data_IF_246457072928
#
_entry.id   IF_246457072928
#
_cell.length_a   1.000
_cell.length_b   1.000
_cell.length_c   1.000
_cell.angle_alpha   90.00
_cell.angle_beta   90.00
_cell.angle_gamma   90.00
#
_symmetry.space_group_name_H-M   'P 1'
#
loop_
_entity.id
_entity.type
_entity.pdbx_description
1 polymer ?
#
# COMPACT_ATOMS: atom_id res chain seq x y z
N UNK A 1 54.05 24.26 -49.38
CA UNK A 1 53.12 23.74 -50.23
C UNK A 1 53.14 22.43 -50.43
N UNK A 2 52.83 21.48 -49.76
CA UNK A 2 52.21 20.01 -50.27
C UNK A 2 50.99 19.44 -49.55
N UNK A 3 50.43 19.34 -50.45
CA UNK A 3 48.90 18.72 -50.42
C UNK A 3 48.89 17.23 -50.00
N UNK A 4 48.47 16.34 -49.24
CA UNK A 4 48.28 14.86 -48.98
C UNK A 4 47.04 14.79 -49.14
N UNK A 5 46.52 14.01 -50.40
CA UNK A 5 45.14 13.47 -50.51
C UNK A 5 45.44 12.00 -49.83
N UNK A 6 44.85 11.92 -48.62
CA UNK A 6 44.32 10.27 -48.15
C UNK A 6 42.62 9.87 -47.94
N UNK A 7 43.21 9.10 -48.73
CA UNK A 7 41.58 9.01 -49.66
C UNK A 7 40.59 7.57 -48.13
N UNK A 8 39.26 8.24 -48.27
CA UNK A 8 38.34 7.90 -47.24
C UNK A 8 38.22 5.87 -47.71
N UNK A 9 38.14 5.49 -46.68
CA UNK A 9 37.67 3.89 -46.67
C UNK A 9 36.64 4.01 -46.09
N UNK A 10 35.37 4.10 -46.47
CA UNK A 10 34.39 4.01 -45.50
C UNK A 10 33.97 2.34 -45.15
N UNK A 11 34.46 1.96 -44.15
CA UNK A 11 34.08 0.78 -43.04
C UNK A 11 32.84 1.15 -42.17
N UNK A 12 31.71 0.87 -43.07
CA UNK A 12 30.33 0.66 -42.63
C UNK A 12 30.11 -0.72 -41.23
N UNK A 13 30.65 0.59 -39.99
CA UNK A 13 30.25 -0.94 -38.93
C UNK A 13 28.85 -0.79 -38.67
N UNK A 14 27.96 -1.80 -39.28
CA UNK A 14 26.27 -2.27 -38.61
C UNK A 14 27.07 -3.04 -36.97
N UNK A 15 26.58 -1.80 -36.38
CA UNK A 15 26.06 -2.00 -34.71
C UNK A 15 25.02 -2.49 -35.03
N UNK A 16 24.77 -4.05 -34.75
CA UNK A 16 23.46 -4.62 -34.51
C UNK A 16 23.33 -4.26 -32.93
N UNK A 17 23.00 -2.86 -32.65
CA UNK A 17 22.27 -2.57 -31.20
C UNK A 17 21.05 -3.47 -30.85
N UNK A 18 21.49 -5.01 -30.15
CA UNK A 18 21.55 -5.88 -29.46
C UNK A 18 20.11 -5.13 -28.28
N UNK A 19 19.18 -5.05 -28.91
CA UNK A 19 18.03 -4.41 -27.38
C UNK A 19 17.89 -5.32 -26.70
N UNK A 20 18.65 -5.61 -25.66
CA UNK A 20 18.31 -6.50 -24.55
C UNK A 20 17.22 -6.01 -24.04
N UNK A 21 16.09 -6.27 -24.34
CA UNK A 21 14.54 -5.65 -23.04
C UNK A 21 15.21 -6.48 -22.24
N UNK A 22 15.22 -5.48 -20.97
CA UNK A 22 15.51 -6.00 -19.80
C UNK A 22 14.04 -7.01 -19.68
N UNK A 23 13.70 -7.94 -19.92
CA UNK A 23 12.66 -9.06 -19.33
C UNK A 23 12.54 -8.30 -18.14
N UNK A 24 11.62 -7.78 -17.80
CA UNK A 24 10.83 -7.09 -16.56
C UNK A 24 10.16 -8.37 -15.79
N UNK A 25 11.33 -9.17 -14.92
CA UNK A 25 10.82 -10.43 -14.41
C UNK A 25 9.44 -10.04 -13.72
N UNK A 26 8.27 -10.55 -13.86
CA UNK A 26 7.16 -10.70 -13.07
C UNK A 26 7.69 -11.26 -11.86
N UNK A 27 7.68 -10.02 -10.94
CA UNK A 27 7.56 -10.90 -9.61
C UNK A 27 6.14 -11.25 -9.20
N UNK A 28 6.57 -12.78 -9.34
CA UNK A 28 6.05 -13.77 -8.41
C UNK A 28 4.74 -13.34 -7.68
N UNK A 29 3.92 -12.35 -7.80
CA UNK A 29 3.34 -11.43 -6.57
C UNK A 29 3.04 -12.72 -5.49
N UNK A 30 3.50 -12.58 -4.25
CA UNK A 30 3.14 -13.59 -3.29
C UNK A 30 1.75 -13.53 -2.51
N UNK A 31 1.21 -11.70 -3.46
CA UNK A 31 -0.30 -11.34 -2.93
C UNK A 31 -1.72 -12.25 -3.85
N UNK A 32 -1.39 -13.32 -3.88
CA UNK A 32 -2.26 -14.61 -4.68
C UNK A 32 -2.77 -15.35 -3.71
N UNK A 33 -3.72 -15.60 -3.99
CA UNK A 33 -4.61 -16.87 -3.09
C UNK A 33 -4.55 -17.32 -1.68
N UNK A 34 -4.31 -16.03 -0.73
CA UNK A 34 -4.25 -16.11 0.93
C UNK A 34 -5.93 -16.17 1.17
N UNK A 35 -5.99 -17.36 1.91
CA UNK A 35 -7.51 -17.67 2.61
C UNK A 35 -7.24 -16.27 4.21
N UNK A 36 -8.45 -16.00 4.27
CA UNK A 36 -8.84 -14.53 5.32
C UNK A 36 -8.65 -15.67 6.28
N UNK A 37 -7.86 -15.43 7.69
CA UNK A 37 -7.73 -16.28 8.69
C UNK A 37 -7.56 -15.49 9.73
N UNK A 38 -7.26 -14.04 9.92
CA UNK A 38 -6.54 -12.73 10.76
C UNK A 38 -8.09 -11.67 11.06
N UNK A 39 -9.34 -12.12 10.20
CA UNK A 39 -10.22 -10.66 10.93
C UNK A 39 -11.53 -11.54 10.07
N UNK A 40 -12.59 -10.66 11.06
CA UNK A 40 -14.18 -10.81 10.74
C UNK A 40 -14.55 -9.98 10.35
N UNK A 41 -16.04 -10.15 10.23
CA UNK A 41 -17.15 -9.47 10.33
C UNK A 41 -16.96 -8.30 10.89
N UNK A 42 -18.16 -7.89 11.11
CA UNK A 42 -17.81 -6.53 12.20
C UNK A 42 -16.51 -6.14 13.27
N UNK A 43 -15.49 -6.47 12.53
CA UNK A 43 -13.75 -6.13 13.41
C UNK A 43 -14.38 -4.53 13.07
N UNK A 44 -13.88 -4.00 14.10
CA UNK A 44 -13.78 -2.16 14.48
C UNK A 44 -12.53 -2.40 15.32
N UNK A 45 -11.25 -1.49 14.40
CA UNK A 45 -10.04 -1.23 14.88
C UNK A 45 -9.91 0.32 14.95
N UNK A 46 -9.66 0.74 15.93
CA UNK A 46 -9.51 1.96 16.07
C UNK A 46 -7.96 2.54 17.25
N UNK A 47 -7.75 3.47 16.24
CA UNK A 47 -6.29 4.14 16.72
C UNK A 47 -6.44 5.75 17.15
N UNK A 48 -6.44 6.05 17.61
CA UNK A 48 -5.40 7.29 18.06
C UNK A 48 -4.42 7.96 17.42
N UNK A 49 -4.04 8.66 16.75
CA UNK A 49 -3.00 9.73 16.13
C UNK A 49 -2.25 11.09 16.72
N UNK A 50 -1.15 10.30 17.10
CA UNK A 50 -0.10 11.70 17.61
C UNK A 50 0.96 11.88 16.46
N UNK A 51 0.72 13.35 16.65
CA UNK A 51 2.05 14.06 16.04
C UNK A 51 3.19 13.74 17.17
N UNK A 52 4.49 13.95 16.67
CA UNK A 52 5.80 14.27 17.86
C UNK A 52 6.09 15.97 17.36
N UNK A 53 5.61 16.72 18.36
CA UNK A 53 6.76 17.82 17.78
C UNK A 53 7.80 18.71 19.04
N UNK A 54 9.31 18.13 18.82
CA UNK A 54 10.32 18.75 19.75
C UNK A 54 9.56 18.00 21.09
N UNK A 55 9.73 16.54 20.30
CA UNK A 55 9.67 15.51 21.79
C UNK A 55 8.15 15.61 22.88
N UNK A 56 7.34 16.16 22.01
CA UNK A 56 6.00 16.36 22.64
C UNK A 56 5.12 15.64 22.00
N UNK A 57 4.49 14.57 22.68
CA UNK A 57 3.19 13.88 21.62
C UNK A 57 1.72 14.50 21.95
N UNK A 58 1.32 14.76 20.80
CA UNK A 58 0.04 15.89 20.32
C UNK A 58 -1.19 14.73 19.60
N UNK A 59 -2.00 14.36 20.50
CA UNK A 59 -3.44 13.88 20.00
C UNK A 59 -3.76 14.79 19.14
N UNK A 60 -3.69 14.39 17.80
CA UNK A 60 -3.83 15.11 16.60
C UNK A 60 -5.22 14.63 15.98
N UNK A 61 -5.76 13.50 16.46
CA UNK A 61 -7.02 13.01 15.38
C UNK A 61 -6.73 11.12 15.75
N UNK A 62 -7.68 10.83 14.94
CA UNK A 62 -8.08 9.35 15.17
C UNK A 62 -8.23 8.80 13.42
N UNK A 63 -7.99 7.17 13.76
CA UNK A 63 -8.07 6.41 12.00
C UNK A 63 -8.87 5.06 12.75
N UNK A 64 -10.16 5.14 11.77
CA UNK A 64 -10.99 3.83 12.26
C UNK A 64 -11.24 3.10 10.83
N UNK A 65 -10.88 2.06 11.12
CA UNK A 65 -11.09 0.84 10.23
C UNK A 65 -12.04 -0.08 11.08
N UNK A 66 -12.92 -0.52 9.55
CA UNK A 66 -14.05 -1.50 9.90
C UNK A 66 -14.26 -2.46 8.89
N UNK A 67 -14.75 -3.80 9.16
CA UNK A 67 -15.18 -4.33 8.06
C UNK A 67 -16.43 -5.25 8.40
N UNK A 68 -17.33 -5.55 7.28
CA UNK A 68 -18.40 -5.67 7.10
C UNK A 68 -18.73 -6.88 5.54
N UNK A 69 -19.45 -8.14 6.56
CA UNK A 69 -19.39 -8.97 5.35
C UNK A 69 -20.97 -8.45 4.40
N UNK A 70 -21.11 -8.32 3.16
CA UNK A 70 -22.12 -7.78 2.40
C UNK A 70 -21.88 -8.43 1.08
N UNK A 71 -22.46 -8.06 0.25
CA UNK A 71 -22.15 -8.75 -1.00
C UNK A 71 -22.38 -7.40 -2.34
N UNK A 72 -21.25 -7.69 -2.99
CA UNK A 72 -20.90 -6.41 -4.00
C UNK A 72 -21.07 -7.66 -5.48
N UNK A 73 -22.50 -7.22 -6.89
CA UNK A 73 -22.40 -7.66 -7.88
C UNK A 73 -22.42 -9.46 -7.72
N UNK A 74 -23.46 -9.84 -6.43
CA UNK A 74 -23.79 -10.97 -6.42
C UNK A 74 -22.49 -12.01 -5.75
N UNK A 75 -21.55 -11.31 -5.58
CA UNK A 75 -20.35 -11.64 -4.65
C UNK A 75 -20.22 -11.69 -3.41
N UNK A 76 -20.02 -12.33 -2.61
CA UNK A 76 -19.71 -12.10 -1.05
C UNK A 76 -18.64 -11.44 -0.75
N UNK A 77 -18.37 -10.21 -0.43
CA UNK A 77 -17.32 -9.19 -0.08
C UNK A 77 -16.74 -8.80 1.04
N UNK A 78 -15.72 -8.67 1.54
CA UNK A 78 -15.97 -7.98 2.78
C UNK A 78 -15.37 -6.42 1.89
N UNK A 79 -16.42 -5.71 2.55
CA UNK A 79 -16.75 -3.63 2.51
C UNK A 79 -15.55 -3.36 3.76
N UNK A 80 -14.31 -3.04 3.62
CA UNK A 80 -13.66 -2.63 4.58
C UNK A 80 -13.53 -0.69 4.36
N UNK A 81 -13.67 0.08 5.22
CA UNK A 81 -13.46 1.70 5.67
C UNK A 81 -12.88 1.65 5.96
N UNK A 82 -11.85 2.54 5.90
CA UNK A 82 -10.72 3.45 6.49
C UNK A 82 -10.93 4.77 6.66
N UNK A 83 -11.02 5.41 8.08
CA UNK A 83 -11.52 7.06 7.99
C UNK A 83 -9.86 7.37 8.74
N UNK A 84 -9.93 8.94 8.51
CA UNK A 84 -8.36 9.16 9.25
C UNK A 84 -9.89 10.66 9.28
N UNK A 85 -9.30 11.28 10.70
CA UNK A 85 -9.83 12.66 11.00
C UNK A 85 -8.96 13.48 11.73
N UNK A 86 -8.70 14.23 11.60
CA UNK A 86 -8.27 15.30 12.57
C UNK A 86 -8.64 15.76 13.83
N UNK A 87 -8.75 16.34 15.07
CA UNK A 87 -9.61 16.39 16.24
C UNK A 87 -10.14 18.10 15.69
N UNK A 88 -10.85 18.97 15.97
CA UNK A 88 -10.87 19.80 15.65
C UNK A 88 -10.39 21.23 16.02
N UNK A 89 -9.95 21.00 17.18
CA UNK A 89 -9.24 21.77 17.63
C UNK A 89 -7.64 22.31 17.04
N UNK A 90 -7.59 20.82 16.06
CA UNK A 90 -6.48 21.48 14.64
C UNK A 90 -6.36 21.43 13.69
N UNK A 91 -7.41 21.76 13.36
CA UNK A 91 -8.54 21.82 11.95
C UNK A 91 -7.77 23.00 10.96
N UNK A 92 -7.90 24.10 11.95
CA UNK A 92 -7.23 25.40 11.51
C UNK A 92 -5.38 25.53 10.98
N UNK A 93 -4.72 23.90 11.42
CA UNK A 93 -3.34 23.87 11.24
C UNK A 93 -3.47 23.00 9.92
N UNK A 94 -3.67 22.03 10.08
CA UNK A 94 -4.08 20.75 9.17
C UNK A 94 -5.27 19.93 9.41
N UNK A 95 -5.95 20.79 8.41
CA UNK A 95 -7.41 19.18 8.29
C UNK A 95 -7.63 18.53 7.34
N UNK A 96 -7.68 17.39 7.97
CA UNK A 96 -7.63 15.93 7.06
C UNK A 96 -9.17 15.69 7.60
N UNK A 97 -9.91 14.72 6.49
CA UNK A 97 -11.16 14.15 6.12
C UNK A 97 -11.30 13.18 5.42
N UNK A 98 -10.77 11.93 5.50
CA UNK A 98 -9.92 10.87 4.86
C UNK A 98 -11.37 10.18 4.70
N UNK A 99 -11.80 9.11 3.44
CA UNK A 99 -12.65 8.07 3.91
C UNK A 99 -11.69 7.26 2.30
N UNK A 100 -11.40 6.08 2.95
CA UNK A 100 -11.22 4.45 2.13
C UNK A 100 -11.84 3.82 2.09
N UNK A 101 -12.48 3.21 1.15
CA UNK A 101 -13.32 1.86 1.17
C UNK A 101 -12.65 0.93 0.50
N UNK A 102 -12.54 -0.10 0.30
CA UNK A 102 -12.56 -1.60 -0.24
C UNK A 102 -13.42 -2.68 -0.58
N UNK A 103 -14.23 -3.29 -1.67
CA UNK A 103 -14.95 -4.25 -1.55
C UNK A 103 -13.62 -5.58 -2.06
N UNK A 104 -13.75 -6.12 -1.34
CA UNK A 104 -12.59 -7.10 -0.85
C UNK A 104 -13.55 -8.58 -0.97
N UNK A 105 -12.63 -9.41 -2.19
CA UNK A 105 -13.55 -10.74 -2.23
C UNK A 105 -13.34 -11.36 -1.13
N UNK A 106 -14.19 -12.10 -0.49
CA UNK A 106 -13.75 -13.05 0.58
C UNK A 106 -13.00 -14.39 0.14
N UNK A 107 -12.86 -14.95 -1.11
CA UNK A 107 -11.94 -16.42 -1.26
C UNK A 107 -10.67 -15.94 -2.02
N UNK A 108 -10.20 -14.31 -2.55
CA UNK A 108 -8.73 -14.33 -3.11
C UNK A 108 -8.02 -13.32 -2.22
N UNK A 109 -9.16 -12.71 -1.24
CA UNK A 109 -8.91 -10.76 -0.87
C UNK A 109 -7.83 -10.02 -1.54
N UNK A 110 -8.37 -10.06 -3.24
CA UNK A 110 -8.25 -9.21 -4.04
C UNK A 110 -9.13 -8.20 -4.06
N UNK A 111 -9.03 -6.64 -4.45
CA UNK A 111 -10.01 -5.84 -4.66
C UNK A 111 -11.14 -6.06 -5.56
N UNK A 112 -12.13 -5.74 -5.60
CA UNK A 112 -13.32 -5.60 -6.72
C UNK A 112 -13.61 -4.24 -6.71
N UNK A 113 -13.61 -3.38 -5.81
CA UNK A 113 -14.03 -2.14 -6.45
C UNK A 113 -13.19 -1.07 -4.93
N UNK A 114 -12.62 -0.18 -5.07
CA UNK A 114 -11.61 0.96 -4.34
C UNK A 114 -12.68 2.30 -4.51
N UNK A 115 -12.95 2.98 -3.13
CA UNK A 115 -12.98 4.56 -3.12
C UNK A 115 -12.38 5.19 -2.63
N UNK A 116 -11.80 6.29 -3.14
CA UNK A 116 -10.85 7.03 -2.46
C UNK A 116 -11.31 8.74 -2.29
N UNK A 117 -11.53 9.42 -0.86
CA UNK A 117 -12.24 10.43 -0.69
C UNK A 117 -11.29 11.29 0.38
N UNK A 118 -10.80 11.95 0.16
CA UNK A 118 -9.42 12.58 0.34
C UNK A 118 -9.76 14.13 0.74
N UNK A 119 -9.88 15.01 1.97
CA UNK A 119 -9.68 16.10 2.09
C UNK A 119 -8.16 16.63 3.22
N UNK A 120 -7.49 17.16 2.81
CA UNK A 120 -6.18 17.04 3.50
C UNK A 120 -5.37 18.41 3.28
N UNK A 121 -5.75 19.90 4.11
CA UNK A 121 -5.33 21.04 4.00
C UNK A 121 -6.04 21.76 3.21
N UNK A 122 -7.30 21.32 2.42
CA UNK A 122 -7.76 21.40 1.29
C UNK A 122 -7.58 20.76 -0.04
N UNK A 123 -6.44 20.01 -0.06
CA UNK A 123 -6.30 18.95 -1.46
C UNK A 123 -7.21 17.72 -1.11
N UNK A 124 -8.06 18.25 -2.47
CA UNK A 124 -9.22 17.14 -2.38
C UNK A 124 -8.72 15.73 -3.48
N UNK A 125 -9.19 14.70 -3.48
CA UNK A 125 -9.30 13.19 -4.12
C UNK A 125 -10.79 12.72 -4.08
N UNK A 126 -11.17 12.85 -5.42
CA UNK A 126 -11.98 11.77 -5.19
C UNK A 126 -12.08 10.72 -6.16
N UNK A 127 -11.27 9.59 -6.29
CA UNK A 127 -11.42 8.47 -7.40
C UNK A 127 -12.17 7.18 -6.95
N UNK A 128 -12.90 6.69 -7.70
CA UNK A 128 -13.27 5.04 -7.98
C UNK A 128 -12.72 4.26 -8.96
N UNK A 129 -11.98 3.08 -8.33
CA UNK A 129 -11.75 2.13 -9.48
C UNK A 129 -12.41 1.10 -9.36
N UNK A 130 -12.61 0.48 -10.64
CA UNK A 130 -14.01 -0.76 -10.62
C UNK A 130 -12.38 -2.14 -11.24
N UNK A 131 -12.15 -3.13 -10.67
CA UNK A 131 -11.03 -4.29 -10.26
C UNK A 131 -12.14 -5.16 -11.16
N UNK A 132 -11.56 -5.74 -12.72
CA UNK A 132 -11.59 -6.64 -12.99
C UNK A 132 -10.44 -7.90 -13.32
N UNK A 133 -10.79 -9.16 -12.74
CA UNK A 133 -9.51 -10.04 -12.07
C UNK A 133 -9.69 -10.54 -13.51
N UNK A 134 -10.45 -11.18 -14.42
CA UNK A 134 -10.98 -12.07 -15.39
C UNK A 134 -9.87 -11.25 -16.78
N UNK A 135 -10.13 -10.12 -16.76
CA UNK A 135 -9.17 -9.41 -17.80
C UNK A 135 -7.67 -8.73 -17.46
N UNK A 136 -7.93 -8.59 -16.38
CA UNK A 136 -6.56 -7.77 -15.55
C UNK A 136 -6.50 -6.30 -15.82
N UNK A 137 -7.91 -5.73 -15.81
CA UNK A 137 -7.87 -4.34 -16.00
C UNK A 137 -8.64 -3.72 -14.95
N UNK A 138 -8.10 -2.29 -14.58
CA UNK A 138 -8.92 -1.30 -13.72
C UNK A 138 -9.56 -0.23 -14.39
N UNK A 139 -10.91 -0.75 -14.49
CA UNK A 139 -12.17 1.01 -14.98
C UNK A 139 -11.82 1.93 -14.00
N UNK A 140 -11.72 3.45 -14.27
CA UNK A 140 -11.54 4.53 -13.89
C UNK A 140 -12.31 5.27 -14.42
N UNK A 141 -12.57 6.48 -13.65
CA UNK A 141 -13.03 7.83 -14.52
C UNK A 141 -12.31 8.64 -15.22
N UNK A 142 -10.89 8.33 -15.08
CA UNK A 142 -9.95 8.43 -16.11
C UNK A 142 -9.83 7.89 -17.42
N UNK A 143 -10.69 6.13 -17.32
CA UNK A 143 -10.23 5.48 -18.83
C UNK A 143 -9.73 4.21 -17.71
N UNK A 144 -9.02 2.90 -18.71
CA UNK A 144 -9.28 1.91 -17.90
C UNK A 144 -7.35 1.35 -18.40
N UNK A 145 -6.99 0.46 -17.54
CA UNK A 145 -5.64 0.75 -17.43
C UNK A 145 -5.24 -0.90 -17.38
N UNK A 146 -4.81 -1.39 -17.81
CA UNK A 146 -3.72 -2.62 -17.61
C UNK A 146 -3.05 -3.03 -16.50
N UNK A 147 -3.33 -3.83 -15.14
CA UNK A 147 -2.50 -4.32 -14.38
C UNK A 147 -2.00 -6.14 -14.18
N UNK A 148 -1.05 -6.10 -13.28
CA UNK A 148 -1.07 -7.41 -13.15
C UNK A 148 -2.13 -8.38 -12.33
N UNK A 149 -2.08 -9.55 -12.04
CA UNK A 149 -2.69 -10.27 -11.67
C UNK A 149 -2.26 -10.08 -10.30
N UNK A 150 -3.35 -10.35 -9.57
CA UNK A 150 -3.39 -10.12 -7.79
C UNK A 150 -3.01 -8.67 -7.51
N UNK A 151 -3.25 -7.70 -8.56
CA UNK A 151 -2.77 -6.48 -7.93
C UNK A 151 -4.27 -5.85 -6.79
N UNK A 152 -3.61 -5.36 -6.14
CA UNK A 152 -4.18 -5.08 -4.71
C UNK A 152 -4.48 -3.06 -4.47
N UNK A 153 -5.34 -2.58 -3.77
CA UNK A 153 -5.68 -1.28 -3.66
C UNK A 153 -5.21 -1.33 -2.32
N UNK A 154 -5.09 0.14 -1.77
CA UNK A 154 -4.33 0.64 -0.45
C UNK A 154 -5.12 -0.59 0.72
N UNK A 155 -6.62 -0.57 0.92
CA UNK A 155 -6.91 -1.18 2.01
C UNK A 155 -6.88 -2.92 1.80
N UNK A 156 -6.97 -3.50 0.85
CA UNK A 156 -6.91 -4.33 0.44
C UNK A 156 -5.12 -5.32 0.59
N UNK A 157 -4.57 -4.44 0.55
CA UNK A 157 -3.39 -4.81 0.68
C UNK A 157 -3.02 -4.85 2.32
N UNK A 158 -3.34 -3.94 2.98
CA UNK A 158 -3.53 -3.73 4.29
C UNK A 158 -4.14 -4.85 4.84
N UNK A 159 -5.24 -5.65 4.90
CA UNK A 159 -5.89 -6.57 5.13
C UNK A 159 -5.44 -8.00 4.57
N UNK A 160 -4.55 -7.79 3.63
CA UNK A 160 -3.89 -9.03 2.76
C UNK A 160 -2.51 -9.04 3.42
N UNK A 161 -2.05 -8.40 4.02
CA UNK A 161 -0.93 -8.35 4.87
C UNK A 161 -0.83 -9.07 6.10
N UNK A 162 -1.67 -8.83 6.93
CA UNK A 162 -2.32 -9.59 7.91
C UNK A 162 -2.55 -10.64 7.72
N UNK A 163 -2.67 -11.60 6.63
CA UNK A 163 -3.05 -13.05 6.40
C UNK A 163 -1.68 -13.35 6.04
N UNK A 164 -0.17 -12.89 6.18
CA UNK A 164 0.96 -12.90 5.73
C UNK A 164 1.09 -14.13 7.00
N UNK A 165 2.04 -15.61 6.45
CA UNK A 165 2.67 -16.24 7.11
C UNK A 165 3.95 -15.46 7.16
N UNK A 166 3.89 -14.44 8.50
CA UNK A 166 5.92 -14.20 8.19
C UNK A 166 6.79 -15.41 9.19
N UNK A 167 5.56 -16.61 9.35
CA UNK A 167 7.01 -17.89 9.81
C UNK A 167 7.95 -18.42 8.59
N UNK A 168 7.48 -18.04 8.00
CA UNK A 168 7.99 -18.51 6.20
C UNK A 168 9.35 -17.90 5.44
N UNK A 169 9.20 -16.81 6.34
CA UNK A 169 10.46 -15.75 6.03
C UNK A 169 11.72 -15.49 7.07
N UNK A 170 12.34 -15.12 6.29
CA UNK A 170 14.16 -14.74 7.11
C UNK A 170 13.78 -13.07 7.60
N UNK A 171 14.42 -12.64 8.63
CA UNK A 171 14.77 -11.01 8.74
C UNK A 171 15.52 -10.51 7.41
N UNK A 172 14.94 -9.67 7.25
CA UNK A 172 15.23 -9.03 5.81
C UNK A 172 14.73 -9.01 4.33
N UNK A 173 13.74 -10.47 4.53
CA UNK A 173 13.69 -10.65 3.42
C UNK A 173 12.41 -9.45 2.96
N UNK A 174 12.31 -9.31 1.25
CA UNK A 174 11.14 -8.55 0.84
C UNK A 174 10.01 -9.37 0.35
N UNK A 175 8.81 -8.90 0.72
CA UNK A 175 7.42 -10.01 0.43
C UNK A 175 7.12 -8.71 -0.80
N UNK A 176 6.98 -9.30 -1.90
CA UNK A 176 6.94 -8.68 -3.09
C UNK A 176 5.03 -8.31 -2.99
N UNK A 177 4.56 -6.95 -3.81
CA UNK A 177 3.05 -7.21 -4.45
C UNK A 177 3.43 -5.63 -5.22
N UNK A 178 1.86 -5.64 -6.01
CA UNK A 178 1.85 -5.10 -7.15
C UNK A 178 0.16 -4.60 -6.28
N UNK A 179 0.48 -3.05 -6.08
CA UNK A 179 -0.83 -2.16 -6.06
C UNK A 179 -1.35 -1.14 -6.99
N UNK A 180 -2.24 -0.68 -7.29
CA UNK A 180 -3.24 0.34 -7.74
C UNK A 180 -3.24 1.74 -7.32
N UNK A 181 -2.86 2.69 -7.84
CA UNK A 181 -3.07 3.89 -7.04
C UNK A 181 -2.92 5.14 -7.83
N UNK A 182 -3.18 5.97 -7.86
CA UNK A 182 -2.96 7.24 -8.64
C UNK A 182 -3.05 7.44 -10.19
N UNK A 183 -3.87 6.35 -10.63
CA UNK A 183 -3.99 5.42 -11.73
C UNK A 183 -2.63 4.58 -12.46
N UNK A 184 -1.85 4.26 -11.58
CA UNK A 184 -0.46 3.91 -11.88
C UNK A 184 -0.26 2.56 -11.13
N UNK A 185 0.83 1.67 -11.42
CA UNK A 185 0.54 -0.10 -10.63
C UNK A 185 2.19 0.61 -10.10
N UNK A 186 2.13 0.56 -8.88
CA UNK A 186 3.54 0.04 -8.04
C UNK A 186 4.00 -1.18 -7.73
N UNK A 187 5.17 -1.00 -8.36
CA UNK A 187 5.91 -2.44 -7.52
C UNK A 187 6.24 -2.62 -6.02
N UNK A 188 5.83 -2.70 -5.08
CA UNK A 188 5.69 -2.59 -3.65
C UNK A 188 6.36 -3.72 -2.92
N UNK A 189 6.58 -3.78 -1.90
CA UNK A 189 7.32 -5.10 -0.62
C UNK A 189 6.74 -4.72 0.72
N UNK A 190 7.04 -5.57 1.05
CA UNK A 190 7.03 -5.47 2.77
C UNK A 190 8.14 -6.33 3.15
N UNK A 191 9.23 -5.30 4.13
CA UNK A 191 10.29 -5.92 4.42
C UNK A 191 10.02 -6.17 6.14
N UNK A 192 9.90 -7.87 6.11
CA UNK A 192 9.90 -8.30 7.51
C UNK A 192 11.57 -8.07 8.17
N UNK A 193 10.61 -7.41 9.23
CA UNK A 193 12.09 -6.91 10.40
C UNK A 193 12.18 -8.35 11.51
N UNK A 194 11.68 -9.33 11.73
CA UNK A 194 11.45 -10.18 13.20
C UNK A 194 10.30 -9.68 13.96
N UNK A 195 10.68 -10.53 15.09
CA UNK A 195 9.82 -10.39 16.02
C UNK A 195 10.15 -9.31 17.15
N UNK A 196 9.67 -8.82 18.06
CA UNK A 196 10.03 -8.15 19.31
C UNK A 196 8.97 -8.10 20.42
N UNK A 197 9.36 -7.65 21.42
CA UNK A 197 7.86 -6.90 22.27
C UNK A 197 7.83 -5.52 22.87
N UNK A 198 7.04 -5.06 22.46
CA UNK A 198 6.74 -3.59 22.26
C UNK A 198 5.82 -3.52 23.58
N UNK A 199 6.02 -2.11 24.08
CA UNK A 199 5.38 -1.65 25.23
C UNK A 199 4.02 -0.45 24.76
N UNK A 200 2.92 -0.50 25.01
CA UNK A 200 1.83 0.07 24.28
C UNK A 200 0.94 0.77 25.68
N UNK A 201 0.01 1.77 25.38
CA UNK A 201 -0.63 2.26 26.59
C UNK A 201 -2.01 1.24 26.87
N UNK A 202 -1.73 0.47 25.89
CA UNK A 202 -2.53 -0.94 26.49
C UNK A 202 -2.59 -2.22 26.86
N UNK A 203 -1.12 -2.41 26.64
CA UNK A 203 -0.15 -3.41 27.75
C UNK A 203 0.99 -3.83 26.72
N UNK A 204 1.80 -4.94 27.09
CA UNK A 204 2.66 -5.22 26.35
C UNK A 204 2.20 -6.50 25.53
N UNK A 205 2.99 -6.93 24.44
CA UNK A 205 2.27 -7.56 23.26
C UNK A 205 3.88 -8.01 22.67
N UNK A 206 3.66 -9.27 22.45
CA UNK A 206 4.26 -9.74 21.44
C UNK A 206 4.58 -9.43 20.15
N UNK A 207 4.97 -8.98 19.16
CA UNK A 207 4.95 -8.30 17.78
C UNK A 207 5.80 -8.74 17.22
N UNK A 208 5.14 -8.85 15.49
CA UNK A 208 5.84 -8.83 14.44
C UNK A 208 6.32 -7.37 13.78
N UNK A 209 7.22 -7.24 13.60
CA UNK A 209 8.31 -5.75 13.02
C UNK A 209 7.83 -5.95 11.22
N UNK A 210 8.04 -5.27 10.52
CA UNK A 210 7.77 -5.14 9.53
C UNK A 210 7.82 -3.53 8.58
N UNK A 211 8.43 -3.50 7.42
CA UNK A 211 8.61 -2.11 6.61
C UNK A 211 8.02 -2.25 5.40
N UNK A 212 6.53 -1.36 4.79
CA UNK A 212 6.11 -1.51 4.03
C UNK A 212 7.09 -0.51 2.79
N UNK A 213 6.94 -1.13 1.64
CA UNK A 213 7.77 0.46 0.65
C UNK A 213 6.45 1.13 0.41
N UNK A 214 6.58 2.23 0.77
CA UNK A 214 5.53 3.51 0.68
C UNK A 214 5.32 4.01 -0.39
N UNK A 215 4.45 4.15 -1.37
CA UNK A 215 4.67 5.32 -2.54
C UNK A 215 4.64 6.64 -1.74
N UNK A 216 5.17 7.97 -2.46
CA UNK A 216 5.10 9.03 -1.94
C UNK A 216 3.64 9.75 -2.07
N UNK A 217 3.20 10.46 -1.14
CA UNK A 217 1.86 10.95 -0.99
C UNK A 217 1.90 12.18 -0.54
N UNK A 218 0.84 13.19 -0.19
CA UNK A 218 0.64 14.69 0.51
C UNK A 218 1.18 14.27 1.93
N UNK A 219 0.57 12.91 2.84
CA UNK A 219 0.86 12.99 4.05
C UNK A 219 2.28 12.32 4.44
N UNK A 220 2.61 11.08 3.09
CA UNK A 220 3.80 9.97 3.97
C UNK A 220 5.16 10.57 2.30
N UNK A 221 5.99 10.60 3.51
CA UNK A 221 7.32 11.01 2.41
C UNK A 221 7.45 9.45 1.05
N UNK A 222 7.22 8.87 1.30
CA UNK A 222 7.19 7.75 0.27
C UNK A 222 8.76 6.94 1.16
N UNK A 223 8.99 5.31 0.21
CA UNK A 223 10.10 4.65 0.85
C UNK A 223 9.95 3.82 1.77
N UNK A 224 10.96 2.82 2.65
CA UNK A 224 10.88 2.49 3.68
C UNK A 224 10.98 3.60 5.48
N UNK A 225 10.24 4.43 5.33
CA UNK A 225 10.15 5.52 6.50
C UNK A 225 9.42 5.05 7.67
N UNK A 226 8.00 4.04 7.10
CA UNK A 226 6.81 3.42 7.89
C UNK A 226 7.66 2.40 8.66
N UNK A 227 7.42 2.17 9.97
CA UNK A 227 6.97 0.86 10.95
C UNK A 227 6.24 0.46 11.31
N UNK A 228 5.80 -0.46 10.98
CA UNK A 228 4.34 -1.32 11.46
C UNK A 228 4.92 -2.41 12.30
N UNK A 229 3.86 -2.70 13.96
CA UNK A 229 4.27 -4.26 14.28
C UNK A 229 2.74 -4.73 14.26
N UNK A 230 2.86 -5.88 14.38
CA UNK A 230 1.00 -6.78 14.41
C UNK A 230 1.14 -7.29 15.64
N UNK A 231 0.40 -7.48 16.39
CA UNK A 231 0.47 -8.75 16.92
C UNK A 231 1.27 -10.24 16.80
N UNK A 232 1.58 -10.73 17.20
CA UNK A 232 2.50 -12.11 16.59
C UNK A 232 1.13 -13.40 17.30
N UNK A 233 0.13 -13.13 16.35
CA UNK A 233 -0.68 -14.05 16.65
C UNK A 233 -1.33 -14.29 15.46
N UNK A 234 -2.62 -15.48 15.38
CA UNK A 234 -3.54 -15.47 13.87
C UNK A 234 -4.15 -14.20 13.50
N UNK A 235 -4.40 -13.35 14.38
CA UNK A 235 -4.97 -11.62 13.74
C UNK A 235 -4.52 -10.89 13.23
N UNK A 236 -3.07 -11.06 13.69
CA UNK A 236 -1.89 -10.03 13.06
C UNK A 236 -2.86 -8.10 13.15
N UNK A 237 -2.96 -7.99 14.22
CA UNK A 237 -3.73 -6.70 15.03
C UNK A 237 -2.96 -5.37 14.83
N UNK A 238 -2.84 -4.32 13.80
CA UNK A 238 -2.01 -3.81 14.21
C UNK A 238 -1.80 -2.98 15.08
N UNK A 239 -1.06 -2.95 16.52
CA UNK A 239 -0.72 -2.27 18.03
C UNK A 239 0.10 -0.98 17.77
N UNK A 240 0.72 -0.85 16.95
CA UNK A 240 1.88 0.28 16.53
C UNK A 240 2.17 0.69 14.91
N UNK A 241 2.12 1.91 14.51
CA UNK A 241 2.69 2.16 13.15
C UNK A 241 3.29 4.00 13.78
N UNK A 242 4.72 3.53 13.19
CA UNK A 242 5.16 4.87 13.16
C UNK A 242 5.56 5.78 12.14
N UNK A 243 5.40 6.53 11.35
CA UNK A 243 5.91 7.10 10.15
C UNK A 243 6.16 9.02 10.22
N UNK A 244 7.70 8.98 9.91
CA UNK A 244 7.69 10.64 9.39
C UNK A 244 6.71 10.78 8.68
N UNK A 245 6.13 11.79 8.36
CA UNK A 245 5.28 12.81 7.92
C UNK A 245 5.98 13.79 7.48
N UNK A 246 5.11 14.30 5.87
CA UNK A 246 5.82 15.86 5.72
C UNK A 246 4.49 16.92 6.15
N UNK A 247 4.69 17.71 7.25
CA UNK A 247 4.18 18.66 7.11
C UNK A 247 4.19 19.71 6.13
N UNK A 248 3.42 19.97 5.47
CA UNK A 248 3.55 21.07 4.34
C UNK A 248 3.29 22.31 4.58
#
# INVERSE_FOLDING_TARGET
>A
MNKVVIGIAAVIFLLASAFTGKKQTVLDSTFCSIRNTSFKEEERISYTVYYTVIGLYINAGTADFTTRLTQFNGKPVYHVVGRGVTHPSYDWIYRVRDRYESYIDTTTLQPLRFVRNVDEGGYKINQLYDFNKETNVVKTEKGEYAVPSCVQDVLSAIYYARNIDFGKYKVNARIPFTMFLDYENFNLYIRYLGRETIKTKYGTFRAIKFKPLLVKGTIFEGGENMTVWVTDDANHVPVRIESPIVVG
#
